data_IF_793455099377
#
_entry.id   IF_793455099377
#
_cell.length_a   1.000
_cell.length_b   1.000
_cell.length_c   1.000
_cell.angle_alpha   90.00
_cell.angle_beta   90.00
_cell.angle_gamma   90.00
#
_symmetry.space_group_name_H-M   'P 1'
#
loop_
_entity.id
_entity.type
_entity.pdbx_description
1 polymer ?
#
# COMPACT_ATOMS: atom_id res chain seq x y z
N UNK A 1 21.89 20.76 10.79
CA UNK A 1 20.40 21.44 10.34
C UNK A 1 20.97 21.16 8.94
N UNK A 2 21.71 21.33 7.70
CA UNK A 2 21.19 21.38 6.10
C UNK A 2 21.02 19.67 6.07
N UNK A 3 21.12 18.63 6.50
CA UNK A 3 20.76 17.31 6.14
C UNK A 3 19.68 17.25 6.49
N UNK A 4 18.74 17.93 7.14
CA UNK A 4 17.30 17.75 7.61
C UNK A 4 16.11 18.35 6.47
N UNK A 5 16.84 18.84 5.63
CA UNK A 5 16.11 20.01 5.15
C UNK A 5 16.02 19.15 3.27
N UNK A 6 17.21 18.81 3.05
CA UNK A 6 17.61 17.50 2.35
C UNK A 6 16.66 16.60 1.99
N UNK A 7 16.17 15.86 3.44
CA UNK A 7 15.38 14.69 2.87
C UNK A 7 14.10 14.83 2.95
N UNK A 8 13.50 16.15 3.25
CA UNK A 8 12.64 17.07 3.17
C UNK A 8 11.92 17.11 1.83
N UNK A 9 13.05 17.95 0.95
CA UNK A 9 12.67 18.14 -0.56
C UNK A 9 12.85 17.27 -1.01
N UNK A 10 13.57 16.31 -0.96
CA UNK A 10 13.47 14.47 -1.78
C UNK A 10 12.07 14.24 -1.65
N UNK A 11 11.29 13.97 -0.35
CA UNK A 11 9.59 14.23 -0.06
C UNK A 11 8.89 14.48 -0.91
N UNK A 12 9.15 16.03 -1.10
CA UNK A 12 8.53 16.78 -1.78
C UNK A 12 8.69 16.83 -3.42
N UNK A 13 9.83 16.42 -3.58
CA UNK A 13 10.12 16.22 -5.10
C UNK A 13 9.74 14.86 -5.93
N UNK A 14 9.22 13.78 -5.01
CA UNK A 14 8.59 12.68 -5.90
C UNK A 14 6.89 12.91 -5.88
N UNK A 15 6.51 13.93 -5.18
CA UNK A 15 5.06 14.25 -5.17
C UNK A 15 5.09 15.08 -6.29
N UNK A 16 5.65 15.79 -7.12
CA UNK A 16 5.53 16.58 -7.99
C UNK A 16 5.68 15.55 -9.23
N UNK A 17 6.22 14.64 -9.83
CA UNK A 17 6.78 13.49 -10.62
C UNK A 17 5.77 13.08 -11.12
N UNK A 18 4.47 12.77 -9.88
CA UNK A 18 3.16 12.03 -10.52
C UNK A 18 2.32 12.80 -10.47
N UNK A 19 2.23 13.86 -10.42
CA UNK A 19 1.47 14.98 -10.85
C UNK A 19 1.46 15.20 -12.66
N UNK A 20 1.90 14.75 -13.21
CA UNK A 20 1.84 14.96 -14.87
C UNK A 20 1.73 13.93 -15.83
N UNK A 21 0.95 13.09 -15.14
CA UNK A 21 0.25 12.21 -15.50
C UNK A 21 -1.21 12.54 -15.67
N UNK A 22 -2.12 12.21 -17.31
CA UNK A 22 -3.55 12.29 -17.27
C UNK A 22 -4.24 11.67 -16.43
N UNK A 23 -4.59 12.09 -15.04
CA UNK A 23 -5.76 11.97 -14.00
C UNK A 23 -6.45 10.51 -14.09
N UNK A 24 -5.53 10.00 -13.53
CA UNK A 24 -5.37 9.10 -12.35
C UNK A 24 -4.80 9.68 -10.84
N UNK A 25 -6.00 10.37 -10.50
CA UNK A 25 -5.70 11.07 -9.48
C UNK A 25 -5.24 10.01 -8.12
N UNK A 26 -3.82 9.32 -8.07
CA UNK A 26 -3.97 8.53 -7.42
C UNK A 26 -4.05 9.19 -5.85
N UNK A 27 -4.76 9.87 -5.21
CA UNK A 27 -5.29 10.60 -4.20
C UNK A 27 -6.71 10.07 -3.65
N UNK A 28 -7.56 9.29 -4.36
CA UNK A 28 -8.42 8.80 -3.51
C UNK A 28 -8.89 7.23 -4.51
N UNK A 29 -8.39 6.50 -4.67
CA UNK A 29 -8.97 4.91 -5.46
C UNK A 29 -9.72 4.59 -4.48
N UNK A 30 -10.71 4.07 -4.54
CA UNK A 30 -11.54 3.46 -3.86
C UNK A 30 -12.27 1.94 -4.53
N UNK A 31 -12.70 1.11 -3.75
CA UNK A 31 -13.57 -0.10 -4.12
C UNK A 31 -14.57 -0.23 -5.57
N UNK A 32 -15.25 1.00 -5.73
CA UNK A 32 -15.89 1.51 -6.79
C UNK A 32 -15.23 1.99 -8.06
N UNK A 33 -14.01 2.64 -7.71
CA UNK A 33 -13.52 3.19 -8.63
C UNK A 33 -12.84 1.79 -9.66
N UNK A 34 -12.14 1.43 -8.47
CA UNK A 34 -11.10 0.28 -8.85
C UNK A 34 -12.21 -0.62 -9.72
N UNK A 35 -13.20 -0.96 -9.94
CA UNK A 35 -14.03 -1.50 -10.31
C UNK A 35 -14.53 -0.97 -11.94
N UNK A 36 -13.97 0.08 -12.21
CA UNK A 36 -14.61 1.24 -13.51
C UNK A 36 -13.06 0.96 -13.99
N UNK A 37 -11.93 0.43 -13.47
CA UNK A 37 -10.51 0.24 -14.16
C UNK A 37 -10.80 -0.39 -15.38
N UNK A 38 -9.89 -0.47 -16.32
CA UNK A 38 -9.74 -1.88 -16.86
C UNK A 38 -8.80 -2.97 -16.21
N UNK A 39 -8.66 -4.08 -16.90
CA UNK A 39 -7.75 -4.90 -15.97
C UNK A 39 -6.56 -4.78 -16.51
N UNK A 40 -6.36 -3.91 -17.64
CA UNK A 40 -4.56 -2.98 -18.32
C UNK A 40 -4.49 -1.95 -17.03
N UNK A 41 -4.74 -1.68 -16.44
CA UNK A 41 -5.21 -0.38 -15.78
C UNK A 41 -4.91 -0.97 -14.67
N UNK A 42 -5.51 -1.76 -13.95
CA UNK A 42 -5.72 -2.29 -12.46
C UNK A 42 -4.13 -3.11 -12.58
N UNK A 43 -3.94 -4.06 -13.56
CA UNK A 43 -2.68 -4.88 -13.38
C UNK A 43 -1.27 -3.77 -13.64
N UNK A 44 -1.36 -2.54 -14.29
CA UNK A 44 -0.78 -1.44 -14.15
C UNK A 44 -0.43 -0.55 -12.77
N UNK A 45 -1.41 -0.56 -11.83
CA UNK A 45 -1.23 0.01 -10.77
C UNK A 45 -1.10 -0.90 -9.58
N UNK A 46 -1.44 -2.28 -9.30
CA UNK A 46 -0.62 -3.31 -8.50
C UNK A 46 0.46 -3.29 -8.98
N UNK A 47 1.23 -3.28 -10.23
CA UNK A 47 2.54 -3.51 -10.48
C UNK A 47 3.50 -2.01 -9.94
N UNK A 48 2.89 -0.61 -10.25
CA UNK A 48 3.41 0.54 -9.88
C UNK A 48 3.61 0.29 -8.25
N UNK A 49 2.31 -0.04 -7.58
CA UNK A 49 2.45 0.18 -6.22
C UNK A 49 3.43 -0.94 -5.87
N UNK A 50 3.89 -2.04 -6.36
CA UNK A 50 4.63 -3.01 -5.61
C UNK A 50 5.90 -2.73 -5.78
N UNK A 51 6.19 -1.69 -7.19
CA UNK A 51 7.49 -1.38 -7.34
C UNK A 51 8.24 -0.42 -6.31
N UNK A 52 7.08 0.45 -6.57
CA UNK A 52 6.76 1.50 -5.14
C UNK A 52 7.26 1.62 -3.70
N UNK A 53 6.43 0.10 -3.24
CA UNK A 53 6.72 -0.52 -1.39
C UNK A 53 8.31 -0.90 -2.06
N UNK A 54 9.08 -1.85 -3.05
CA UNK A 54 10.22 -2.21 -2.91
C UNK A 54 11.43 -1.39 -3.04
N UNK A 55 10.99 -0.13 -3.91
CA UNK A 55 11.84 0.96 -3.64
C UNK A 55 11.92 1.55 -2.51
N UNK A 56 10.63 1.75 -1.94
CA UNK A 56 10.56 2.62 -0.39
C UNK A 56 11.15 1.44 0.87
N UNK A 57 11.33 0.33 0.32
CA UNK A 57 11.89 -0.79 1.46
C UNK A 57 13.28 -0.72 1.61
N UNK A 58 13.54 -0.68 -0.01
CA UNK A 58 15.19 -0.61 0.05
C UNK A 58 15.57 0.94 0.63
N UNK A 59 15.28 2.02 0.19
CA UNK A 59 15.45 3.19 0.84
C UNK A 59 15.26 3.60 2.34
N UNK A 60 14.37 2.31 3.12
CA UNK A 60 14.28 2.91 4.37
C UNK A 60 15.53 1.63 4.95
N UNK A 61 15.40 0.82 4.46
CA UNK A 61 16.93 -0.19 5.27
C UNK A 61 18.07 0.47 4.70
N UNK A 62 18.07 1.29 3.96
CA UNK A 62 19.65 1.55 3.70
C UNK A 62 19.78 2.83 5.01
N UNK A 63 18.39 3.25 5.37
CA UNK A 63 18.19 4.57 6.61
C UNK A 63 18.32 4.11 8.06
N UNK A 64 17.66 2.72 7.58
CA UNK A 64 17.91 1.98 9.01
C UNK A 64 19.26 1.48 9.68
N UNK A 65 19.81 0.75 8.72
CA UNK A 65 21.22 0.57 9.05
C UNK A 65 22.03 1.20 9.53
N UNK A 66 22.02 2.75 9.46
CA UNK A 66 22.28 3.89 10.51
C UNK A 66 21.32 4.49 11.65
N UNK A 67 20.82 3.64 11.91
CA UNK A 67 19.53 4.14 12.76
C UNK A 67 20.02 3.89 14.29
N UNK A 68 19.34 4.01 15.58
CA UNK A 68 20.00 4.00 16.48
C UNK A 68 18.83 2.26 16.57
N UNK A 69 19.52 0.82 17.21
CA UNK A 69 19.22 -0.35 17.19
C UNK A 69 17.41 0.04 18.01
N UNK A 70 16.50 0.19 18.48
CA UNK A 70 15.41 0.59 19.20
C UNK A 70 14.78 0.89 17.81
N UNK A 71 15.40 1.64 16.95
CA UNK A 71 14.28 2.14 15.71
C UNK A 71 14.52 1.11 14.25
N UNK A 72 15.71 0.27 14.49
CA UNK A 72 15.58 -1.06 13.68
C UNK A 72 14.84 -1.71 14.38
N UNK A 73 14.49 -2.14 15.39
CA UNK A 73 13.31 -3.14 15.53
C UNK A 73 12.24 -2.57 15.70
N UNK A 74 11.89 -1.40 16.04
CA UNK A 74 10.38 -0.68 15.90
C UNK A 74 10.07 -1.03 14.41
N UNK A 75 10.59 -0.60 13.51
CA UNK A 75 10.58 -1.22 11.82
C UNK A 75 10.65 -2.49 11.37
N UNK A 76 10.97 -3.30 11.84
CA UNK A 76 11.18 -4.98 11.59
C UNK A 76 9.74 -5.61 12.55
N UNK A 77 9.59 -4.80 13.53
CA UNK A 77 7.67 -5.08 14.14
C UNK A 77 6.96 -4.77 13.19
N UNK A 78 6.99 -3.01 12.54
CA UNK A 78 6.30 -2.98 12.17
C UNK A 78 6.21 -3.43 10.19
N UNK A 79 6.92 -4.10 9.52
CA UNK A 79 7.18 -4.53 8.36
C UNK A 79 6.43 -6.51 8.75
N UNK A 80 6.83 -6.79 10.05
CA UNK A 80 5.59 -7.82 10.54
C UNK A 80 4.63 -7.93 10.60
N UNK A 81 3.98 -6.94 10.78
CA UNK A 81 2.32 -6.67 10.95
C UNK A 81 2.19 -5.97 9.93
N UNK A 82 2.58 -5.29 8.67
CA UNK A 82 2.21 -5.45 7.50
C UNK A 82 3.54 -5.35 6.07
N UNK A 83 2.81 -6.76 6.01
CA UNK A 83 3.73 -7.82 5.19
C UNK A 83 3.50 -7.06 3.31
N UNK A 84 4.55 -7.07 2.71
CA UNK A 84 4.58 -6.19 1.54
C UNK A 84 4.01 -7.00 0.71
N UNK A 85 3.28 -6.72 -0.41
CA UNK A 85 3.05 -7.40 -1.47
C UNK A 85 4.46 -7.49 -2.39
N UNK A 86 4.28 -8.77 -2.93
CA UNK A 86 5.67 -9.11 -3.28
C UNK A 86 5.43 -9.18 -5.59
N UNK A 87 6.13 -9.07 -6.25
CA UNK A 87 6.06 -8.71 -7.84
C UNK A 87 5.56 -10.72 -8.33
N UNK A 88 5.98 -11.53 -7.47
CA UNK A 88 5.10 -12.96 -7.67
C UNK A 88 3.93 -13.03 -7.29
N UNK A 89 3.42 -12.87 -6.48
CA UNK A 89 2.09 -12.22 -5.79
C UNK A 89 0.83 -11.65 -6.74
N UNK A 90 1.57 -11.44 -7.75
CA UNK A 90 0.97 -10.19 -8.43
C UNK A 90 -0.74 -10.27 -9.23
N UNK A 91 -0.24 -11.42 -9.47
CA UNK A 91 -1.99 -11.94 -10.21
C UNK A 91 -2.56 -12.61 -8.77
N UNK A 92 -2.10 -12.90 -7.71
CA UNK A 92 -3.38 -13.19 -6.40
C UNK A 92 -3.45 -11.96 -5.98
N UNK A 93 -2.82 -11.10 -5.76
CA UNK A 93 -3.08 -9.51 -5.15
C UNK A 93 -4.42 -9.06 -6.06
N UNK A 94 -3.96 -8.96 -7.48
CA UNK A 94 -5.24 -8.80 -8.78
C UNK A 94 -6.67 -9.20 -8.52
N UNK A 95 -6.47 -10.53 -7.96
CA UNK A 95 -7.75 -11.37 -8.15
C UNK A 95 -8.45 -10.81 -6.48
N UNK A 96 -7.13 -11.00 -5.38
CA UNK A 96 -7.96 -10.59 -4.31
C UNK A 96 -8.62 -9.02 -4.06
N UNK A 97 -7.77 -8.40 -4.75
CA UNK A 97 -8.43 -7.17 -4.74
C UNK A 97 -9.64 -6.96 -4.88
N UNK A 98 -9.71 -7.89 -6.88
CA UNK A 98 -10.90 -7.78 -7.11
C UNK A 98 -11.97 -8.24 -6.50
N UNK A 99 -11.96 -9.06 -5.86
CA UNK A 99 -12.65 -10.05 -4.61
C UNK A 99 -13.57 -9.11 -4.19
N UNK A 100 -12.60 -8.46 -3.11
CA UNK A 100 -12.81 -7.86 -2.05
C UNK A 100 -13.65 -6.33 -2.21
N UNK A 101 -13.04 -5.72 -3.93
CA UNK A 101 -13.71 -4.68 -4.54
C UNK A 101 -15.07 -5.07 -4.55
N UNK A 102 -15.29 -5.67 -4.98
CA UNK A 102 -16.62 -6.40 -5.32
C UNK A 102 -17.85 -6.37 -4.52
N UNK A 103 -17.29 -6.80 -3.32
CA UNK A 103 -18.34 -6.42 -1.95
C UNK A 103 -18.76 -5.01 -1.78
N UNK A 104 -20.25 -4.95 -2.04
CA UNK A 104 -20.62 -3.52 -1.78
C UNK A 104 -20.07 -2.71 -0.41
N UNK A 105 -20.04 -3.56 0.39
CA UNK A 105 -19.38 -3.11 2.11
C UNK A 105 -18.27 -2.02 1.81
N UNK A 106 -17.46 -2.79 0.72
CA UNK A 106 -15.94 -2.33 0.38
C UNK A 106 -15.73 -0.79 -0.67
N UNK A 107 -17.24 -0.93 -1.53
CA UNK A 107 -17.04 0.30 -1.97
C UNK A 107 -16.44 1.81 -1.86
N UNK A 108 -16.57 2.18 -0.47
CA UNK A 108 -15.97 3.09 -0.27
C UNK A 108 -14.59 3.07 0.64
N UNK A 109 -13.82 1.84 0.71
CA UNK A 109 -12.98 1.53 1.39
C UNK A 109 -11.52 2.07 0.19
N UNK A 110 -10.78 2.76 0.56
CA UNK A 110 -9.46 3.48 -0.31
C UNK A 110 -8.62 2.12 -0.38
N UNK A 111 -8.40 2.02 -1.68
CA UNK A 111 -7.83 0.83 -2.52
C UNK A 111 -6.49 0.54 -1.57
N UNK A 112 -5.44 1.21 -1.05
CA UNK A 112 -4.60 0.93 -0.23
C UNK A 112 -5.04 -0.29 1.17
N UNK A 113 -6.23 0.20 1.56
CA UNK A 113 -6.64 -0.26 2.54
C UNK A 113 -7.37 -2.45 2.59
N UNK A 114 -7.88 -2.00 1.27
CA UNK A 114 -8.10 -3.39 0.42
C UNK A 114 -6.76 -4.31 -0.62
N UNK A 115 -5.60 -3.32 -0.58
CA UNK A 115 -4.61 -4.19 -0.90
C UNK A 115 -3.84 -4.28 0.91
N UNK A 116 -3.96 -4.00 1.93
CA UNK A 116 -3.65 -4.12 2.90
C UNK A 116 -4.07 -5.71 3.62
N UNK A 117 -5.06 -5.52 3.33
CA UNK A 117 -6.06 -6.81 3.80
C UNK A 117 -5.09 -8.03 2.57
N UNK A 118 -5.58 -7.95 1.43
CA UNK A 118 -5.05 -8.98 0.29
C UNK A 118 -3.69 -9.31 1.15
N UNK A 119 -2.48 -8.21 1.11
CA UNK A 119 -1.41 -8.32 1.29
C UNK A 119 -1.22 -9.48 3.04
N UNK A 120 -2.23 -9.40 3.61
CA UNK A 120 -2.51 -10.16 4.98
C UNK A 120 -2.58 -11.33 4.53
N UNK A 121 -3.52 -11.86 3.88
CA UNK A 121 -4.24 -13.23 3.55
C UNK A 121 -2.76 -13.38 2.50
N UNK A 122 -1.92 -13.32 2.20
CA UNK A 122 -1.01 -13.75 1.40
C UNK A 122 -0.11 -14.26 1.76
N UNK A 123 0.63 -13.19 3.20
CA UNK A 123 1.35 -13.52 4.30
C UNK A 123 1.19 -14.29 5.01
N UNK A 124 0.13 -15.32 5.06
CA UNK A 124 -0.76 -15.84 5.76
C UNK A 124 -0.73 -15.83 7.24
N UNK A 125 -1.63 -14.41 7.09
CA UNK A 125 -2.40 -14.02 8.94
C UNK A 125 -3.20 -15.13 9.22
N UNK A 126 -3.80 -15.17 9.88
CA UNK A 126 -4.65 -15.49 11.01
C UNK A 126 -6.02 -14.96 10.13
N UNK A 127 -6.98 -15.77 9.74
CA UNK A 127 -8.60 -15.17 9.72
C UNK A 127 -8.98 -14.33 10.48
N UNK A 128 -8.86 -14.45 12.38
CA UNK A 128 -9.33 -13.47 12.87
C UNK A 128 -7.77 -11.97 12.98
N UNK A 129 -7.10 -11.93 12.53
CA UNK A 129 -6.15 -10.76 12.51
C UNK A 129 -6.54 -10.18 11.09
N UNK A 130 -6.90 -10.74 10.00
CA UNK A 130 -7.92 -10.11 8.36
C UNK A 130 -8.96 -9.69 9.09
N UNK A 131 -10.01 -10.43 9.87
CA UNK A 131 -11.32 -9.87 9.22
C UNK A 131 -11.06 -8.55 10.61
N UNK A 132 -10.28 -8.60 11.82
CA UNK A 132 -10.44 -7.90 12.65
C UNK A 132 -9.93 -5.92 11.93
N UNK A 133 -8.82 -6.40 11.03
CA UNK A 133 -8.24 -5.26 10.59
C UNK A 133 -9.28 -4.94 9.09
N UNK A 134 -9.72 -5.75 8.40
CA UNK A 134 -10.66 -5.34 7.58
C UNK A 134 -12.29 -4.50 8.15
N UNK A 135 -12.58 -4.89 10.10
CA UNK A 135 -13.19 -4.37 10.60
C UNK A 135 -12.54 -2.71 11.21
N UNK A 136 -11.89 -2.88 11.10
CA UNK A 136 -11.06 -1.52 10.97
C UNK A 136 -11.07 -0.52 10.58
N UNK A 137 -10.39 -1.11 8.93
CA UNK A 137 -10.63 -0.31 8.02
C UNK A 137 -12.00 0.07 7.38
N UNK A 138 -13.27 -0.69 7.21
CA UNK A 138 -14.75 -0.45 7.35
C UNK A 138 -14.84 0.92 7.94
N UNK A 139 -14.64 0.42 9.51
CA UNK A 139 -15.06 1.96 10.50
C UNK A 139 -14.17 3.51 10.12
N UNK A 140 -13.15 3.21 9.64
CA UNK A 140 -12.07 4.37 8.83
C UNK A 140 -12.86 4.80 7.90
N UNK A 141 -13.36 4.64 6.78
CA UNK A 141 -13.85 4.89 5.80
C UNK A 141 -15.36 5.14 5.92
N UNK A 142 -16.46 4.40 6.21
CA UNK A 142 -17.56 4.51 6.25
C UNK A 142 -18.45 5.69 7.28
N UNK A 143 -17.64 6.15 7.79
CA UNK A 143 -17.70 7.72 8.87
C UNK A 143 -18.44 8.38 7.77
#
# INVERSE_FOLDING_TARGET
>A
MKRFFLGLVVGLSISTLFAQQPSVTFGKLDGEQWQKLSPENRMSYLGGYIDAQEFYRLLINEIISKLHPSVAAFFAEYEGDHPPLNRKSLGQALEGVDKLSADYRNKKIHLIGLIRIVSMELAGKSADQVDSELRRIRVLYNK
#
